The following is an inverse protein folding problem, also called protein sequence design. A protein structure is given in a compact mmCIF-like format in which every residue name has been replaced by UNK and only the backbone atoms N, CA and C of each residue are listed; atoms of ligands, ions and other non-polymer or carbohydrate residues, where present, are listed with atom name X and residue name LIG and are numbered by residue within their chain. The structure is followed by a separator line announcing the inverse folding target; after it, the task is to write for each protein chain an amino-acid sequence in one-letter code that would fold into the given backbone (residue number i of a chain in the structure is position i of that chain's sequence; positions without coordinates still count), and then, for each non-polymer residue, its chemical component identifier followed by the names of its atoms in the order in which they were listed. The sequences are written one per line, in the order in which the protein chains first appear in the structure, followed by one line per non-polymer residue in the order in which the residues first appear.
data_IF_461367244618
#
_entry.id   IF_461367244618
#
_cell.length_a   1.000
_cell.length_b   1.000
_cell.length_c   1.000
_cell.angle_alpha   90.00
_cell.angle_beta   90.00
_cell.angle_gamma   90.00
#
_symmetry.space_group_name_H-M   'P 1'
#
loop_
_entity.id
_entity.type
_entity.pdbx_description
1 polymer ?
#
# COMPACT_ATOMS: atom_id res chain seq x y z
N UNK A 1 -4.47 7.14 -22.44
CA UNK A 1 -3.19 6.47 -22.16
C UNK A 1 -3.80 4.81 -22.94
N UNK A 2 -2.74 4.33 -23.47
CA UNK A 2 -2.38 3.22 -23.81
C UNK A 2 -2.63 1.89 -22.38
N UNK A 3 -3.18 0.80 -22.67
CA UNK A 3 -3.51 -0.39 -21.77
C UNK A 3 -1.66 -0.43 -21.06
N UNK A 4 -0.99 -1.05 -22.22
CA UNK A 4 0.46 -1.36 -21.99
C UNK A 4 0.94 -0.09 -20.96
N UNK A 5 0.68 1.35 -21.10
CA UNK A 5 1.09 2.61 -20.34
C UNK A 5 0.73 2.16 -18.96
N UNK A 6 -0.88 2.26 -18.74
CA UNK A 6 -1.34 1.64 -17.43
C UNK A 6 -0.58 0.33 -16.54
N UNK A 7 -0.76 -0.56 -17.29
CA UNK A 7 0.33 -0.94 -16.50
C UNK A 7 1.25 -1.13 -15.79
N UNK A 8 2.24 -0.37 -16.71
CA UNK A 8 3.34 -0.19 -16.00
C UNK A 8 3.27 0.97 -14.94
N UNK A 9 2.17 1.92 -14.96
CA UNK A 9 1.98 2.55 -14.13
C UNK A 9 1.35 1.94 -12.98
N UNK A 10 0.42 0.99 -12.72
CA UNK A 10 0.04 0.04 -11.79
C UNK A 10 0.98 -0.98 -11.53
N UNK A 11 1.55 -1.36 -11.95
CA UNK A 11 3.20 -2.23 -11.94
C UNK A 11 4.05 -1.32 -11.00
N UNK A 12 4.55 -0.07 -10.94
CA UNK A 12 4.72 0.87 -10.42
C UNK A 12 4.03 1.09 -8.79
N UNK A 13 2.52 1.04 -8.89
CA UNK A 13 1.59 1.36 -7.68
C UNK A 13 2.42 0.21 -6.74
N UNK A 14 2.06 -0.85 -7.36
CA UNK A 14 2.15 -2.26 -6.46
C UNK A 14 3.44 -2.40 -6.20
N UNK A 15 4.18 -1.62 -6.74
CA UNK A 15 5.84 -1.70 -6.17
C UNK A 15 5.86 -0.65 -4.56
N UNK A 16 5.21 0.73 -4.97
CA UNK A 16 5.70 1.72 -4.18
C UNK A 16 4.70 1.08 -3.05
N UNK A 17 3.31 0.78 -3.05
CA UNK A 17 2.57 0.10 -1.84
C UNK A 17 3.14 -0.94 -1.18
N UNK A 18 4.16 -2.23 -1.49
CA UNK A 18 4.95 -2.79 -1.29
C UNK A 18 5.75 -2.34 -0.21
N UNK A 19 7.02 -1.17 -0.79
CA UNK A 19 7.90 -0.54 0.17
C UNK A 19 7.08 -0.07 1.26
N UNK A 20 5.59 0.45 1.32
CA UNK A 20 4.83 1.93 2.19
C UNK A 20 4.70 0.39 3.44
N UNK A 21 3.89 -1.00 2.72
CA UNK A 21 4.19 -2.21 3.44
C UNK A 21 5.31 -2.66 4.73
N UNK A 22 6.05 -2.62 3.69
CA UNK A 22 7.03 -3.27 3.99
C UNK A 22 7.47 -2.35 5.91
N UNK A 23 7.97 -1.10 5.07
CA UNK A 23 8.09 -0.19 6.15
C UNK A 23 7.38 -0.20 7.20
N UNK A 24 6.24 0.01 7.23
CA UNK A 24 5.08 -0.40 8.44
C UNK A 24 5.58 -1.67 8.92
N UNK A 25 5.19 -2.90 8.43
CA UNK A 25 5.70 -3.88 9.33
C UNK A 25 7.13 -3.36 9.90
N UNK A 26 8.09 -3.43 9.49
CA UNK A 26 9.75 -3.19 9.87
C UNK A 26 9.43 -2.51 11.55
N UNK A 27 9.14 -1.19 10.91
CA UNK A 27 8.87 -0.43 12.33
C UNK A 27 7.87 -0.84 13.42
N UNK A 28 6.18 -1.23 13.16
CA UNK A 28 5.44 -1.97 13.87
C UNK A 28 6.32 -3.61 14.52
N UNK A 29 7.41 -3.88 13.97
CA UNK A 29 7.64 -5.43 14.89
C UNK A 29 8.74 -4.84 15.95
N UNK A 30 9.05 -3.57 15.46
CA UNK A 30 10.29 -3.10 16.43
C UNK A 30 9.57 -3.05 17.94
N UNK A 31 8.33 -2.98 18.20
CA UNK A 31 7.50 -3.15 19.56
C UNK A 31 7.44 -4.62 20.29
N UNK A 32 7.76 -5.68 19.77
CA UNK A 32 7.67 -6.97 20.13
C UNK A 32 9.26 -7.20 20.45
N UNK A 33 10.40 -6.18 19.99
CA UNK A 33 11.71 -6.68 20.36
C UNK A 33 12.65 -7.65 19.47
N UNK A 34 12.93 -8.56 19.63
CA UNK A 34 13.66 -9.26 18.67
C UNK A 34 13.12 -10.83 18.58
N UNK A 35 12.18 -10.59 17.60
CA UNK A 35 11.57 -11.76 17.13
C UNK A 35 12.22 -12.87 16.48
N UNK A 36 11.92 -13.99 16.35
CA UNK A 36 12.93 -15.68 16.47
C UNK A 36 13.22 -15.58 14.96
N UNK A 37 12.99 -16.58 14.36
CA UNK A 37 13.55 -17.13 13.31
C UNK A 37 12.08 -16.07 11.80
N UNK A 38 12.69 -16.35 10.40
CA UNK A 38 12.06 -16.05 9.61
C UNK A 38 9.99 -16.82 9.93
N UNK A 39 10.55 -17.79 10.29
CA UNK A 39 8.76 -18.17 10.53
C UNK A 39 8.65 -17.28 11.86
N UNK A 40 8.67 -17.64 12.94
CA UNK A 40 8.11 -17.16 13.78
C UNK A 40 7.94 -15.58 13.50
N UNK A 41 8.58 -14.38 12.57
CA UNK A 41 8.30 -13.24 12.23
C UNK A 41 7.16 -13.34 11.22
N UNK A 42 7.17 -14.17 10.26
CA UNK A 42 6.01 -14.59 9.32
C UNK A 42 4.52 -14.52 10.93
N UNK A 43 4.36 -15.88 11.48
CA UNK A 43 3.70 -16.07 12.11
C UNK A 43 3.56 -14.40 13.39
N UNK A 44 3.95 -13.98 14.02
CA UNK A 44 3.62 -12.47 14.30
C UNK A 44 2.78 -11.83 13.35
N UNK A 45 3.48 -11.22 12.42
CA UNK A 45 2.90 -10.46 11.30
C UNK A 45 1.50 -11.02 10.76
N UNK A 46 0.98 -12.29 10.99
CA UNK A 46 0.18 -12.94 10.20
C UNK A 46 -0.98 -13.08 11.36
N UNK A 47 -0.86 -13.29 12.69
CA UNK A 47 -1.53 -13.49 13.24
C UNK A 47 -1.96 -13.03 14.78
N UNK A 48 -1.29 -11.73 14.55
CA UNK A 48 -1.10 -11.23 16.11
C UNK A 48 -1.86 -9.56 15.61
N UNK A 49 -3.04 -9.67 16.52
CA UNK A 49 -3.95 -8.66 16.15
C UNK A 49 -3.35 -7.16 15.96
N UNK A 50 -2.09 -6.65 16.72
CA UNK A 50 -1.43 -5.53 16.33
C UNK A 50 -1.37 -5.24 15.17
N UNK A 51 -1.07 -6.44 14.19
CA UNK A 51 -1.29 -6.21 12.85
C UNK A 51 -2.34 -6.32 11.39
N UNK A 52 -3.52 -5.82 12.53
CA UNK A 52 -4.60 -6.47 11.76
C UNK A 52 -5.17 -5.58 10.96
N UNK A 53 -4.45 -3.98 11.31
CA UNK A 53 -4.67 -2.86 10.44
C UNK A 53 -4.12 -2.92 9.22
N UNK A 54 -3.01 -3.59 9.05
CA UNK A 54 -2.64 -3.02 7.53
C UNK A 54 -3.24 -4.23 6.84
N UNK A 55 -3.86 -4.78 7.13
CA UNK A 55 -5.06 -5.83 6.36
C UNK A 55 -5.92 -5.36 5.20
N UNK A 56 -5.94 -3.56 5.60
CA UNK A 56 -6.69 -3.29 4.16
C UNK A 56 -5.52 -2.69 3.41
N UNK A 57 -4.21 -2.77 3.72
CA UNK A 57 -3.71 -2.27 2.44
C UNK A 57 -3.00 -3.30 1.91
N UNK A 58 -2.83 -4.50 2.38
CA UNK A 58 -2.00 -5.37 1.43
C UNK A 58 -3.47 -6.42 1.30
N UNK A 59 -5.04 -6.35 1.46
CA UNK A 59 -5.75 -6.96 0.52
C UNK A 59 -6.28 -5.94 -1.13
N UNK A 60 -6.11 -4.85 -0.57
CA UNK A 60 -5.82 -3.82 -2.05
C UNK A 60 -4.72 -4.12 -2.80
N UNK A 61 -3.53 -4.63 -2.33
CA UNK A 61 -2.26 -4.88 -3.30
C UNK A 61 -2.44 -6.29 -3.99
N UNK A 62 -3.36 -7.23 -2.71
CA UNK A 62 -3.83 -8.29 -3.44
C UNK A 62 -4.65 -8.15 -4.61
N UNK A 63 -5.81 -7.39 -4.32
CA UNK A 63 -6.19 -6.98 -5.75
C UNK A 63 -5.75 -6.63 -6.84
N UNK A 64 -4.82 -5.65 -6.64
CA UNK A 64 -4.24 -4.46 -7.71
C UNK A 64 -3.32 -5.87 -8.67
N UNK A 65 -2.41 -7.04 -7.60
CA UNK A 65 -2.08 -7.67 -8.41
C UNK A 65 -2.47 -8.54 -8.96
N UNK A 66 -3.78 -8.92 -8.55
CA UNK A 66 -4.28 -9.92 -9.30
C UNK A 66 -5.05 -9.53 -10.42
N UNK A 67 -5.35 -8.26 -10.26
CA UNK A 67 -5.88 -7.38 -11.84
C UNK A 67 -4.98 -7.45 -13.02
N UNK A 68 -3.29 -7.31 -11.93
CA UNK A 68 -2.26 -7.19 -13.20
C UNK A 68 -2.03 -8.04 -13.88
N UNK A 69 -2.80 -9.42 -13.49
CA UNK A 69 -2.34 -10.84 -13.75
C UNK A 69 -3.57 -11.52 -14.93
N UNK A 70 -4.44 -10.72 -14.98
CA UNK A 70 -5.63 -10.95 -15.96
C UNK A 70 -4.93 -10.32 -17.30
N UNK A 71 -5.85 -11.09 -18.06
CA UNK A 71 -4.98 -10.46 -19.37
C UNK A 71 -5.81 -9.68 -19.84
N UNK A 72 -6.96 -9.01 -19.44
CA UNK A 72 -7.98 -8.05 -19.98
C UNK A 72 -7.87 -7.06 -19.96
N UNK A 73 -7.86 -5.52 -21.12
CA UNK A 73 -7.28 -4.54 -21.50
C UNK A 73 -7.51 -3.61 -19.67
N UNK A 74 -6.84 -2.75 -19.50
CA UNK A 74 -6.99 -2.35 -18.23
C UNK A 74 -7.59 -0.68 -19.04
N UNK A 75 -8.76 -0.40 -18.68
CA UNK A 75 -8.96 1.09 -19.14
C UNK A 75 -8.78 2.22 -17.87
N UNK A 76 -8.79 3.56 -18.64
CA UNK A 76 -8.29 4.45 -17.77
C UNK A 76 -9.03 5.13 -16.38
N UNK A 77 -10.15 4.36 -16.36
CA UNK A 77 -11.52 4.91 -15.39
C UNK A 77 -10.58 3.96 -14.53
N UNK A 78 -10.38 2.88 -14.65
CA UNK A 78 -10.35 1.74 -13.56
C UNK A 78 -8.96 1.67 -12.92
N UNK A 79 -8.31 2.45 -14.02
CA UNK A 79 -6.87 2.58 -13.16
C UNK A 79 -7.32 3.83 -12.47
N UNK A 80 -7.55 5.02 -12.63
CA UNK A 80 -8.40 5.52 -11.44
C UNK A 80 -8.97 5.75 -9.80
N UNK A 81 -9.81 4.37 -10.45
CA UNK A 81 -10.16 3.93 -9.15
C UNK A 81 -9.14 3.31 -8.21
N UNK A 82 -7.82 2.50 -8.67
CA UNK A 82 -7.57 2.03 -7.57
C UNK A 82 -6.51 2.93 -7.44
N UNK A 83 -6.38 4.16 -7.75
CA UNK A 83 -5.55 5.67 -7.01
C UNK A 83 -6.37 6.12 -6.74
N UNK A 84 -7.95 6.17 -6.45
CA UNK A 84 -8.81 6.75 -5.37
C UNK A 84 -8.32 5.90 -4.08
N UNK A 85 -8.60 4.49 -4.82
CA UNK A 85 -8.39 3.36 -3.04
C UNK A 85 -7.47 3.80 -2.51
N UNK A 86 -6.37 3.77 -3.14
CA UNK A 86 -5.10 4.28 -2.04
C UNK A 86 -5.09 5.48 -1.55
N UNK A 87 -5.57 5.95 -2.47
CA UNK A 87 -5.03 7.65 -1.75
C UNK A 87 -6.11 8.16 -0.65
N UNK A 88 -7.27 7.17 -0.79
CA UNK A 88 -8.20 6.95 0.37
C UNK A 88 -7.84 6.62 1.51
N UNK A 89 -6.64 5.49 1.25
CA UNK A 89 -5.73 4.83 2.70
C UNK A 89 -4.57 5.24 2.96
N UNK A 90 -3.92 6.25 1.93
CA UNK A 90 -2.67 6.91 2.30
C UNK A 90 -2.77 8.30 2.11
N UNK A 91 -4.08 9.06 1.84
CA UNK A 91 -4.26 10.22 1.51
C UNK A 91 -4.02 10.86 -0.30
N UNK A 92 -4.21 12.26 -0.52
CA UNK A 92 -5.24 13.14 0.27
C UNK A 92 -6.43 13.33 0.64
N UNK A 93 -6.98 12.37 -0.24
CA UNK A 93 -8.43 12.14 0.30
C UNK A 93 -9.08 11.58 1.40
N UNK A 94 -10.40 12.11 1.77
CA UNK A 94 -11.18 11.23 2.66
C UNK A 94 -10.66 9.75 3.20
N UNK A 95 -10.88 9.45 4.13
CA UNK A 95 -10.25 8.34 4.92
C UNK A 95 -11.50 7.69 4.31
N UNK A 96 -10.85 6.14 4.02
CA UNK A 96 -11.83 5.20 3.86
C UNK A 96 -11.87 4.14 4.97
N UNK A 97 -10.65 4.57 5.94
CA UNK A 97 -10.77 3.86 6.79
C UNK A 97 -10.02 4.64 8.39
N UNK A 98 -10.62 4.91 9.07
CA UNK A 98 -9.89 6.47 10.05
C UNK A 98 -9.24 5.76 11.20
N UNK A 99 -8.99 4.31 11.20
CA UNK A 99 -8.22 3.69 12.22
C UNK A 99 -6.58 3.85 11.72
N UNK A 100 -6.95 3.05 10.38
CA UNK A 100 -5.62 3.14 8.87
C UNK A 100 -4.88 4.52 9.13
N UNK A 101 -5.95 5.46 8.76
CA UNK A 101 -5.45 6.70 8.43
C UNK A 101 -4.42 7.15 10.09
N UNK A 102 -4.83 7.13 10.31
CA UNK A 102 -4.54 7.62 11.96
C UNK A 102 -3.18 6.92 12.43
N UNK A 103 -2.89 5.51 12.28
CA UNK A 103 -2.33 5.29 12.49
C UNK A 103 -0.87 5.05 11.62
N UNK A 104 -1.66 5.26 9.77
CA UNK A 104 -0.18 5.29 9.14
C UNK A 104 0.37 7.05 9.08
N UNK A 105 -0.54 7.63 9.46
CA UNK A 105 -0.06 9.37 9.94
C UNK A 105 0.70 9.62 10.90
N UNK A 106 0.96 8.39 12.28
CA UNK A 106 1.31 8.42 13.45
C UNK A 106 3.33 7.96 13.01
N UNK A 107 3.40 6.86 12.02
CA UNK A 107 4.11 6.17 11.81
C UNK A 107 4.71 7.21 10.65
N UNK A 108 3.99 7.64 9.66
CA UNK A 108 4.62 8.91 8.64
C UNK A 108 5.35 9.90 9.04
N UNK A 109 4.42 10.36 10.25
CA UNK A 109 5.70 11.60 10.83
C UNK A 109 6.74 10.56 11.78
N UNK A 110 6.78 9.39 12.61
CA UNK A 110 7.83 9.50 13.55
C UNK A 110 8.58 8.39 12.93
N UNK A 111 8.62 7.69 11.79
CA UNK A 111 9.54 7.19 10.78
C UNK A 111 9.85 7.02 9.51
N UNK A 112 11.00 8.01 9.92
CA UNK A 112 11.82 8.53 8.04
C UNK A 112 11.74 7.62 7.00
N UNK A 113 11.72 6.31 7.46
CA UNK A 113 11.63 5.11 6.19
C UNK A 113 10.03 4.98 5.33
N UNK A 114 8.93 5.12 6.46
CA UNK A 114 7.76 5.28 6.14
C UNK A 114 7.67 6.44 5.55
N UNK A 115 8.08 7.33 5.87
CA UNK A 115 8.01 8.70 5.09
C UNK A 115 8.68 9.01 3.73
N UNK A 116 10.31 8.23 3.62
CA UNK A 116 10.46 7.84 2.50
C UNK A 116 9.77 7.14 1.19
N UNK A 117 9.09 5.81 2.02
CA UNK A 117 8.80 5.05 1.03
C UNK A 117 7.13 5.61 0.84
N UNK A 118 6.19 6.15 1.59
CA UNK A 118 5.48 7.29 1.33
C UNK A 118 5.46 8.61 -0.04
N UNK A 119 7.07 8.60 0.24
CA UNK A 119 7.02 9.51 -1.36
C UNK A 119 7.46 8.81 -2.30
N UNK A 120 8.08 7.66 -2.36
CA UNK A 120 7.60 6.68 -3.77
C UNK A 120 6.39 6.36 -3.98
N UNK A 121 5.67 6.28 -3.03
CA UNK A 121 4.21 5.41 -3.43
C UNK A 121 3.49 6.64 -4.19
N UNK A 122 3.42 8.29 -3.57
CA UNK A 122 2.83 9.33 -4.33
C UNK A 122 3.46 9.27 -5.75
N UNK A 123 4.80 9.25 -5.70
CA UNK A 123 5.23 9.54 -7.10
C UNK A 123 4.77 8.59 -8.14
N UNK A 124 4.69 7.24 -7.39
CA UNK A 124 3.67 6.55 -8.68
C UNK A 124 1.96 6.72 -8.60
N UNK A 125 1.38 7.08 -7.12
CA UNK A 125 -0.08 7.72 -7.74
C UNK A 125 -0.24 8.58 -9.08
N UNK A 126 0.65 9.60 -8.54
CA UNK A 126 0.88 10.82 -9.62
C UNK A 126 1.12 10.45 -11.20
N UNK A 127 1.30 9.23 -11.41
CA UNK A 127 1.67 8.54 -12.81
C UNK A 127 -0.25 8.23 -13.26
N UNK A 128 -1.10 8.16 -12.15
CA UNK A 128 -1.89 7.46 -12.57
C UNK A 128 -3.52 8.40 -13.27
N UNK A 129 -4.36 7.84 -13.92
CA UNK A 129 -5.10 9.08 -14.12
C UNK A 129 -5.99 9.47 -12.75
N UNK A 130 -6.31 10.44 -13.19
CA UNK A 130 -7.54 11.14 -12.24
C UNK A 130 -8.97 10.60 -12.17
N UNK A 131 -9.40 10.64 -11.42
CA UNK A 131 -10.96 10.08 -11.77
C UNK A 131 -11.56 11.24 -12.42
N UNK A 132 -12.62 10.67 -12.78
CA UNK A 132 -13.37 11.91 -13.69
C UNK A 132 -14.16 12.50 -12.53
#
# INVERSE_FOLDING_TARGET
MTDQALRIDLRSLARGARGVHKALLDVETQYFGAVGGVLEHLQLVTNHPHFAWLLKLSGLMAELDERLDDEEAIEAGEAAQYRTAFEGLVGPRPAIDDDFRKRYQALLHDAPEVAIAHGVLRQALARLPQPE
#
